data_IF_134305210413
#
_entry.id   IF_134305210413
#
_cell.length_a   1.000
_cell.length_b   1.000
_cell.length_c   1.000
_cell.angle_alpha   90.00
_cell.angle_beta   90.00
_cell.angle_gamma   90.00
#
_symmetry.space_group_name_H-M   'P 1'
#
loop_
_entity.id
_entity.type
_entity.pdbx_description
1 polymer ?
#
# COMPACT_ATOMS: atom_id res chain seq x y z
N UNK A 1 -1.96 -17.09 -8.15
CA UNK A 1 -1.02 -15.51 -8.62
C UNK A 1 -0.64 -15.27 -7.39
N UNK A 2 1.30 -14.84 -6.98
CA UNK A 2 1.80 -14.60 -5.84
C UNK A 2 2.00 -13.16 -6.04
N UNK A 3 1.64 -12.81 -4.70
CA UNK A 3 2.08 -11.26 -4.32
C UNK A 3 3.94 -11.25 -4.35
N UNK A 4 4.40 -10.10 -4.53
CA UNK A 4 5.67 -9.47 -4.55
C UNK A 4 5.99 -8.97 -2.73
N UNK A 5 7.10 -10.00 -2.72
CA UNK A 5 8.00 -9.19 -1.03
C UNK A 5 7.55 -7.81 -0.60
N UNK A 6 7.66 -6.87 -1.77
CA UNK A 6 7.45 -5.31 -1.32
C UNK A 6 6.18 -5.31 -1.46
N UNK A 7 5.05 -5.54 -2.37
CA UNK A 7 3.85 -5.49 -2.34
C UNK A 7 3.19 -5.97 -1.15
N UNK A 8 3.73 -7.20 -0.58
CA UNK A 8 3.15 -7.40 1.17
C UNK A 8 3.90 -6.52 2.14
N UNK A 9 4.98 -6.24 2.06
CA UNK A 9 5.65 -5.07 2.64
C UNK A 9 4.95 -3.87 2.64
N UNK A 10 4.52 -3.31 1.70
CA UNK A 10 3.38 -2.37 1.68
C UNK A 10 2.06 -2.46 2.11
N UNK A 11 1.54 -3.67 1.75
CA UNK A 11 0.02 -3.91 2.23
C UNK A 11 0.05 -3.85 3.93
N UNK A 12 1.31 -4.50 4.28
CA UNK A 12 1.55 -4.81 6.30
C UNK A 12 1.40 -3.58 6.85
N UNK A 13 2.55 -2.25 6.27
CA UNK A 13 3.04 -1.17 6.45
C UNK A 13 1.05 -0.09 6.83
N UNK A 14 -0.03 -0.63 5.60
CA UNK A 14 -1.07 -0.16 5.47
C UNK A 14 -2.13 -0.40 6.73
N UNK A 15 -1.93 -1.75 6.35
CA UNK A 15 -2.26 -2.32 8.15
C UNK A 15 -2.10 -2.02 9.37
N UNK A 16 -0.59 -2.12 10.05
CA UNK A 16 -0.51 -0.98 10.62
C UNK A 16 -0.47 0.20 11.08
N UNK A 17 -1.33 1.38 9.92
CA UNK A 17 -1.55 2.27 9.88
C UNK A 17 -1.21 3.40 9.14
N UNK A 18 -0.43 3.30 8.39
CA UNK A 18 0.65 3.91 7.65
C UNK A 18 0.00 3.90 6.36
N UNK A 19 -0.87 4.66 6.28
CA UNK A 19 -1.87 4.88 4.82
C UNK A 19 -1.54 5.99 3.85
N UNK A 20 -0.61 7.16 4.70
CA UNK A 20 -0.08 7.88 3.80
C UNK A 20 1.50 7.20 3.16
N UNK A 21 1.32 7.43 1.48
CA UNK A 21 2.79 7.53 0.85
C UNK A 21 3.87 7.88 1.20
N UNK A 22 3.95 9.20 1.67
CA UNK A 22 5.20 9.28 2.78
C UNK A 22 5.60 8.16 4.33
N UNK A 23 4.34 8.36 4.70
CA UNK A 23 4.83 7.02 5.36
C UNK A 23 5.43 5.52 5.32
N UNK A 24 4.74 5.57 4.53
CA UNK A 24 5.35 3.88 3.33
C UNK A 24 6.83 4.39 2.95
N UNK A 25 6.86 5.27 2.57
CA UNK A 25 8.17 5.95 1.88
C UNK A 25 9.60 5.70 2.68
N UNK A 26 9.03 6.06 4.40
CA UNK A 26 9.86 6.72 5.50
C UNK A 26 10.12 5.14 6.36
N UNK A 27 9.42 4.26 6.41
CA UNK A 27 9.17 2.85 6.49
C UNK A 27 9.91 1.74 6.15
N UNK A 28 9.66 2.20 4.60
CA UNK A 28 10.40 0.87 3.85
C UNK A 28 11.91 1.51 2.74
N UNK A 29 12.43 0.75 2.28
CA UNK A 29 13.61 1.41 1.58
C UNK A 29 13.31 1.22 0.11
N UNK A 30 12.11 1.70 -0.28
CA UNK A 30 11.28 1.83 -1.92
C UNK A 30 11.49 3.50 -2.26
N UNK A 31 11.35 3.54 -3.36
CA UNK A 31 11.47 5.08 -3.81
C UNK A 31 10.09 5.14 -3.82
N UNK A 32 9.73 6.60 -3.93
CA UNK A 32 8.41 6.82 -3.97
C UNK A 32 7.80 6.26 -5.27
N UNK A 33 8.00 6.40 -6.15
CA UNK A 33 7.83 5.92 -7.96
C UNK A 33 7.30 4.65 -7.41
N UNK A 34 8.09 3.67 -6.95
CA UNK A 34 7.97 2.29 -6.82
C UNK A 34 6.49 1.90 -5.58
N UNK A 35 6.71 2.87 -4.63
CA UNK A 35 5.57 2.66 -3.80
C UNK A 35 4.15 3.27 -4.67
N UNK A 36 4.07 3.67 -5.49
CA UNK A 36 3.08 4.18 -6.39
C UNK A 36 2.75 3.42 -7.26
N UNK A 37 3.46 2.69 -7.96
CA UNK A 37 3.40 1.38 -9.06
C UNK A 37 2.60 0.18 -7.83
N UNK A 38 3.38 0.02 -6.67
CA UNK A 38 2.69 -1.28 -6.27
C UNK A 38 1.39 -0.41 -5.28
N UNK A 39 1.19 0.78 -5.17
CA UNK A 39 -0.47 0.72 -5.07
C UNK A 39 -0.84 0.95 -5.97
N UNK A 40 -0.98 1.36 -7.17
CA UNK A 40 -1.65 0.92 -8.44
C UNK A 40 -1.98 -0.35 -8.74
N UNK A 41 -1.29 -1.55 -8.33
CA UNK A 41 -1.13 -2.70 -8.68
C UNK A 41 -1.75 -3.39 -7.59
N UNK A 42 -1.77 -3.02 -6.21
CA UNK A 42 -3.02 -3.27 -5.46
C UNK A 42 -4.01 -2.98 -5.48
N UNK A 43 -4.23 -1.91 -5.98
CA UNK A 43 -5.20 -1.31 -6.24
C UNK A 43 -6.21 -2.01 -7.35
N UNK A 44 -5.55 -2.72 -8.47
CA UNK A 44 -6.27 -2.89 -9.56
C UNK A 44 -6.39 -4.77 -8.95
N UNK A 45 -5.92 -5.15 -8.08
CA UNK A 45 -5.82 -6.06 -7.24
C UNK A 45 -7.38 -6.32 -6.35
N UNK A 46 -7.74 -5.02 -6.28
CA UNK A 46 -8.94 -4.80 -5.26
C UNK A 46 -8.10 -5.28 -3.88
N UNK A 47 -7.13 -4.97 -3.65
CA UNK A 47 -6.39 -5.32 -1.89
C UNK A 47 -6.22 -4.15 -1.57
N UNK A 48 -6.69 -2.88 -2.15
CA UNK A 48 -6.29 -1.52 -1.31
C UNK A 48 -7.51 -0.80 -2.09
N UNK A 49 -7.67 0.10 -1.72
CA UNK A 49 -8.40 1.37 -2.37
C UNK A 49 -7.27 2.79 -1.97
N UNK A 50 -7.24 3.66 -3.27
CA UNK A 50 -6.58 5.00 -3.14
C UNK A 50 -7.30 6.03 -3.64
N UNK A 51 -6.88 6.72 -2.36
CA UNK A 51 -7.38 8.16 -2.41
C UNK A 51 -6.18 9.33 -2.83
N UNK A 52 -6.45 10.05 -3.74
CA UNK A 52 -5.66 11.26 -4.07
C UNK A 52 -6.33 12.28 -3.82
N UNK A 53 -5.52 13.29 -3.24
CA UNK A 53 -5.55 14.69 -2.98
C UNK A 53 -4.27 15.59 -3.61
N UNK A 54 -4.80 16.25 -4.18
CA UNK A 54 -3.83 17.39 -4.45
C UNK A 54 -3.77 18.78 -3.43
N UNK A 55 -2.95 18.88 -3.15
CA UNK A 55 -2.78 19.93 -1.91
C UNK A 55 -2.35 21.13 -3.01
N UNK A 56 -2.86 22.65 -3.08
CA UNK A 56 -2.36 23.57 -3.88
C UNK A 56 -1.78 24.30 -2.92
N UNK A 57 -1.25 23.98 -2.21
CA UNK A 57 -0.37 25.70 -1.38
C UNK A 57 0.90 24.55 -1.29
N UNK A 58 0.76 23.70 -0.92
CA UNK A 58 2.41 23.07 -1.32
C UNK A 58 2.62 21.89 -2.83
N UNK A 59 1.44 22.53 -3.43
CA UNK A 59 1.53 21.86 -5.64
C UNK A 59 2.14 20.51 -4.95
N UNK A 60 1.39 19.29 -4.29
CA UNK A 60 2.08 17.92 -3.76
C UNK A 60 0.85 16.83 -4.19
N UNK A 61 0.88 16.23 -4.94
CA UNK A 61 -0.20 15.14 -4.98
C UNK A 61 -0.30 14.20 -3.13
N UNK A 62 -1.00 14.08 -2.55
CA UNK A 62 -1.30 13.13 -1.23
C UNK A 62 -1.85 11.77 -1.95
N UNK A 63 -1.09 10.93 -1.35
CA UNK A 63 -1.57 8.98 -2.08
C UNK A 63 -1.89 8.29 -0.65
N UNK A 64 -3.11 8.28 -0.19
CA UNK A 64 -3.16 7.83 1.06
C UNK A 64 -3.57 6.23 0.12
N UNK A 65 -3.71 5.07 0.84
CA UNK A 65 -4.33 4.15 0.42
C UNK A 65 -5.00 3.60 1.92
N UNK A 66 -5.70 2.35 1.78
CA UNK A 66 -6.61 1.63 2.80
C UNK A 66 -6.53 0.42 2.21
N UNK A 67 -6.76 -0.63 3.16
CA UNK A 67 -7.23 -2.00 2.69
C UNK A 67 -8.70 -2.34 2.66
N UNK A 68 -8.81 -2.82 1.48
CA UNK A 68 -10.14 -3.93 1.66
C UNK A 68 -10.36 -5.22 2.41
N UNK A 69 -11.43 -5.18 2.25
CA UNK A 69 -11.73 -6.55 2.90
C UNK A 69 -11.26 -7.60 1.98
N UNK A 70 -10.85 -7.95 1.47
CA UNK A 70 -10.36 -8.83 0.16
C UNK A 70 -8.75 -8.39 0.48
N UNK A 71 -8.07 -7.31 0.90
CA UNK A 71 -6.79 -7.44 0.87
C UNK A 71 -6.67 -7.80 2.21
N UNK A 72 -6.96 -7.61 3.43
CA UNK A 72 -6.98 -8.36 4.40
C UNK A 72 -7.29 -9.92 4.66
N UNK A 73 -7.64 -10.00 3.81
CA UNK A 73 -8.29 -11.92 3.62
C UNK A 73 -6.99 -12.41 3.22
N UNK A 74 -6.49 -11.53 2.09
CA UNK A 74 -5.20 -12.24 1.50
C UNK A 74 -3.72 -11.80 1.99
N UNK A 75 -3.87 -10.41 2.98
CA UNK A 75 -2.64 -10.76 4.13
C UNK A 75 -2.85 -11.54 5.09
N UNK A 76 -3.83 -12.24 5.87
CA UNK A 76 -4.00 -12.94 6.51
C UNK A 76 -3.62 -14.45 6.40
N UNK A 77 -4.12 -14.90 4.89
CA UNK A 77 -3.79 -15.80 4.05
C UNK A 77 -2.11 -16.21 4.25
N UNK A 78 -1.72 -14.96 3.74
CA UNK A 78 0.11 -15.14 3.89
C UNK A 78 0.68 -15.34 5.13
N UNK A 79 0.10 -14.36 5.81
CA UNK A 79 0.65 -14.54 7.46
C UNK A 79 0.78 -16.33 7.62
N UNK A 80 -0.60 -16.76 7.47
CA UNK A 80 -0.79 -18.18 7.94
C UNK A 80 0.09 -19.36 7.19
N UNK A 81 0.41 -18.92 6.08
CA UNK A 81 1.52 -20.01 4.71
C UNK A 81 2.74 -20.04 5.63
N UNK A 82 3.01 -19.07 5.86
CA UNK A 82 4.72 -19.12 6.82
C UNK A 82 4.82 -19.49 7.93
N UNK A 83 3.75 -20.45 8.06
CA UNK A 83 3.65 -21.13 9.79
C UNK A 83 4.14 -22.66 9.37
#
# INVERSE_FOLDING_TARGET
MKLTKEAFEILSNIEEGMNDLNQIYTSTNLEKDKIKEIFLKLEKLNLITITKKYDSYYKEDYWNAKTTKEGLEVFNEYLKSKK
#
